data_IF_964258197527
#
_entry.id   IF_964258197527
#
_cell.length_a   1.000
_cell.length_b   1.000
_cell.length_c   1.000
_cell.angle_alpha   90.00
_cell.angle_beta   90.00
_cell.angle_gamma   90.00
#
_symmetry.space_group_name_H-M   'P 1'
#
loop_
_entity.id
_entity.type
_entity.pdbx_description
1 polymer ?
#
# COMPACT_ATOMS: atom_id res chain seq x y z
N UNK A 1 -31.27 -8.81 -24.38
CA UNK A 1 -30.35 -8.99 -23.46
C UNK A 1 -31.28 -9.99 -22.19
N UNK A 2 -30.91 -10.73 -21.48
CA UNK A 2 -31.91 -11.79 -20.88
C UNK A 2 -30.89 -10.70 -18.95
N UNK A 3 -32.25 -10.59 -18.59
CA UNK A 3 -31.62 -10.12 -17.09
C UNK A 3 -31.05 -10.65 -16.19
N UNK A 4 -30.91 -12.00 -16.33
CA UNK A 4 -29.76 -13.18 -15.82
C UNK A 4 -28.49 -12.73 -16.19
N UNK A 5 -27.87 -12.20 -17.25
CA UNK A 5 -26.48 -11.67 -17.79
C UNK A 5 -26.08 -10.73 -16.70
N UNK A 6 -27.75 -9.19 -16.74
CA UNK A 6 -27.05 -7.92 -15.85
C UNK A 6 -26.76 -8.38 -14.43
N UNK A 7 -27.64 -9.58 -14.00
CA UNK A 7 -27.70 -9.63 -12.17
C UNK A 7 -26.07 -10.37 -11.85
N UNK A 8 -25.84 -11.26 -13.08
CA UNK A 8 -24.33 -11.76 -12.61
C UNK A 8 -22.83 -10.63 -13.04
N UNK A 9 -23.25 -9.98 -13.78
CA UNK A 9 -22.30 -8.54 -14.11
C UNK A 9 -22.33 -7.64 -12.80
N UNK A 10 -23.31 -7.60 -12.30
CA UNK A 10 -23.58 -6.52 -11.56
C UNK A 10 -23.15 -7.15 -9.53
N UNK A 11 -22.95 -8.41 -9.42
CA UNK A 11 -22.47 -9.24 -8.57
C UNK A 11 -20.92 -9.20 -8.76
N UNK A 12 -20.60 -9.52 -10.01
CA UNK A 12 -19.02 -9.48 -10.19
C UNK A 12 -18.55 -7.56 -9.61
N UNK A 13 -19.25 -6.61 -10.01
CA UNK A 13 -18.78 -5.72 -10.15
C UNK A 13 -18.15 -5.30 -8.26
N UNK A 14 -19.78 -5.42 -7.59
CA UNK A 14 -19.91 -5.00 -6.34
C UNK A 14 -18.83 -6.17 -5.37
N UNK A 15 -18.54 -7.22 -5.97
CA UNK A 15 -17.33 -8.38 -5.09
C UNK A 15 -16.23 -7.39 -5.60
N UNK A 16 -15.67 -7.57 -7.05
CA UNK A 16 -14.43 -7.09 -7.10
C UNK A 16 -13.62 -5.98 -7.35
N UNK A 17 -14.13 -5.37 -7.46
CA UNK A 17 -13.79 -3.58 -6.87
C UNK A 17 -13.34 -3.23 -5.63
N UNK A 18 -14.19 -3.98 -4.36
CA UNK A 18 -13.81 -3.63 -3.06
C UNK A 18 -12.97 -4.76 -2.92
N UNK A 19 -12.62 -5.96 -3.53
CA UNK A 19 -11.55 -6.85 -3.24
C UNK A 19 -10.33 -6.71 -3.72
N UNK A 20 -10.31 -5.37 -5.05
CA UNK A 20 -9.01 -5.18 -6.02
C UNK A 20 -8.96 -3.71 -4.79
N UNK A 21 -9.57 -3.15 -3.92
CA UNK A 21 -9.32 -1.95 -3.39
C UNK A 21 -8.64 -2.50 -2.17
N UNK A 22 -8.70 -3.40 -1.58
CA UNK A 22 -8.22 -3.99 0.07
C UNK A 22 -6.84 -4.72 -0.95
N UNK A 23 -6.76 -5.27 -1.69
CA UNK A 23 -5.58 -5.70 -2.39
C UNK A 23 -4.47 -4.73 -2.61
N UNK A 24 -4.87 -3.70 -3.70
CA UNK A 24 -4.53 -2.52 -3.81
C UNK A 24 -4.08 -2.24 -2.39
N UNK A 25 -4.50 -1.81 -1.49
CA UNK A 25 -4.55 -0.77 -0.24
C UNK A 25 -3.47 -1.75 0.25
N UNK A 26 -3.67 -2.98 0.53
CA UNK A 26 -2.10 -4.11 1.35
C UNK A 26 -1.41 -3.88 0.51
N UNK A 27 -1.25 -3.73 -0.80
CA UNK A 27 -0.05 -3.75 -1.43
C UNK A 27 0.36 -2.33 -0.89
N UNK A 28 -0.30 -1.37 -1.26
CA UNK A 28 0.30 -0.04 -1.12
C UNK A 28 1.07 0.10 0.49
N UNK A 29 0.37 -0.39 1.27
CA UNK A 29 0.45 -0.58 2.62
C UNK A 29 2.07 -1.60 2.91
N UNK A 30 1.72 -2.57 2.53
CA UNK A 30 3.30 -3.48 2.52
C UNK A 30 4.37 -2.58 1.70
N UNK A 31 4.15 -1.76 0.86
CA UNK A 31 5.27 -1.45 0.01
C UNK A 31 5.57 0.19 1.06
N UNK A 32 5.00 0.87 1.60
CA UNK A 32 5.23 1.83 2.62
C UNK A 32 5.74 1.07 4.12
N UNK A 33 5.44 0.29 4.30
CA UNK A 33 6.04 -0.94 5.69
C UNK A 33 7.82 -0.88 4.71
N UNK A 34 7.69 -1.19 4.08
CA UNK A 34 8.87 -1.64 3.75
C UNK A 34 9.58 -0.52 3.22
N UNK A 35 9.50 0.59 3.01
CA UNK A 35 10.02 1.99 2.23
C UNK A 35 9.86 2.97 3.07
N UNK A 36 8.97 3.38 4.18
CA UNK A 36 8.09 4.18 4.87
C UNK A 36 8.19 4.47 6.61
N UNK A 37 8.79 3.61 6.85
CA UNK A 37 9.69 4.01 8.21
C UNK A 37 10.45 4.88 8.51
N UNK A 38 10.18 6.12 9.40
CA UNK A 38 11.27 6.72 8.70
C UNK A 38 12.03 6.60 10.66
N UNK A 39 13.40 5.71 9.63
CA UNK A 39 14.49 5.19 10.63
C UNK A 39 15.19 6.50 11.41
N UNK A 40 14.19 6.28 12.44
CA UNK A 40 15.18 7.31 12.82
C UNK A 40 15.80 6.27 14.33
N UNK A 41 17.45 6.88 14.12
CA UNK A 41 18.62 6.35 15.53
C UNK A 41 18.40 6.98 16.58
N UNK A 42 17.05 8.23 17.04
CA UNK A 42 17.04 8.88 18.56
C UNK A 42 16.38 8.12 19.33
N UNK A 43 16.35 6.82 19.25
CA UNK A 43 16.27 5.80 20.28
C UNK A 43 17.09 4.94 20.18
N UNK A 44 18.09 4.76 19.32
CA UNK A 44 19.31 3.73 19.26
C UNK A 44 20.46 3.85 20.09
N UNK A 45 21.46 3.36 19.97
CA UNK A 45 22.44 3.12 21.02
C UNK A 45 23.41 4.23 19.86
N UNK A 46 24.67 5.08 20.93
CA UNK A 46 25.64 5.88 20.00
C UNK A 46 26.45 5.53 19.28
N UNK A 47 26.21 3.72 19.14
CA UNK A 47 27.11 2.97 18.39
C UNK A 47 26.71 2.04 18.63
N UNK A 48 25.69 1.35 16.89
CA UNK A 48 25.47 -0.02 16.47
C UNK A 48 27.05 -0.69 15.95
N UNK A 49 27.37 -1.92 16.71
CA UNK A 49 28.19 -2.94 16.25
C UNK A 49 27.62 -4.30 16.29
N UNK A 50 29.14 -5.09 16.11
CA UNK A 50 28.29 -6.62 16.04
C UNK A 50 29.24 -6.66 17.68
N UNK A 51 28.16 -8.00 18.10
CA UNK A 51 27.19 -8.76 17.68
C UNK A 51 25.92 -7.73 18.24
N UNK A 52 25.28 -6.65 17.63
CA UNK A 52 24.23 -6.18 18.22
C UNK A 52 22.96 -7.28 17.40
N UNK A 53 21.86 -7.18 18.13
CA UNK A 53 20.63 -7.64 17.67
C UNK A 53 19.41 -6.39 17.87
N UNK A 54 18.48 -6.51 17.02
CA UNK A 54 17.22 -5.20 17.35
C UNK A 54 16.64 -4.62 16.11
N UNK A 55 16.00 -3.57 16.51
CA UNK A 55 14.82 -2.72 15.79
C UNK A 55 16.23 -2.22 15.16
N UNK A 56 17.02 -1.40 15.73
CA UNK A 56 18.27 -0.43 15.28
C UNK A 56 19.68 -1.01 14.37
N UNK A 57 19.41 -2.10 14.66
CA UNK A 57 20.09 -2.89 13.41
C UNK A 57 19.10 -3.45 12.17
N UNK A 58 18.17 -3.52 12.21
CA UNK A 58 17.34 -3.77 10.76
C UNK A 58 17.12 -2.28 10.27
N UNK A 59 16.99 -1.18 11.14
CA UNK A 59 17.03 -0.02 10.72
C UNK A 59 18.13 0.25 10.07
N UNK A 60 19.51 -0.04 10.52
CA UNK A 60 20.84 0.68 9.81
C UNK A 60 20.97 -0.27 8.38
N UNK A 61 20.81 -1.79 8.58
CA UNK A 61 20.84 -2.48 7.16
C UNK A 61 19.98 -2.27 6.44
N UNK A 62 18.88 -1.34 6.71
CA UNK A 62 17.84 -0.91 5.58
C UNK A 62 18.42 -0.29 5.11
N UNK A 63 18.94 1.39 5.94
CA UNK A 63 19.49 2.97 5.53
C UNK A 63 20.71 2.28 4.26
N UNK A 64 21.59 1.30 4.83
CA UNK A 64 23.28 0.38 3.69
C UNK A 64 22.40 -0.11 2.35
N UNK A 65 21.33 -0.47 2.77
CA UNK A 65 20.88 -0.97 1.03
C UNK A 65 20.27 0.03 0.43
N UNK A 66 19.51 0.86 1.41
CA UNK A 66 19.24 2.17 0.14
C UNK A 66 20.38 3.35 -0.24
N UNK A 67 21.60 2.86 0.21
CA UNK A 67 23.00 3.29 -0.62
C UNK A 67 23.36 2.83 -0.85
N UNK A 68 23.56 3.16 -3.07
CA UNK A 68 24.02 2.72 -3.87
C UNK A 68 25.57 2.69 -3.95
N UNK A 69 26.30 1.90 -4.26
CA UNK A 69 25.73 0.25 -5.00
C UNK A 69 25.26 -0.38 -3.78
N UNK A 70 24.02 -0.45 -4.04
CA UNK A 70 23.19 -1.19 -2.49
C UNK A 70 23.62 -2.39 -2.07
N UNK A 71 24.33 -2.18 -0.97
CA UNK A 71 25.19 -3.51 0.01
C UNK A 71 24.17 -4.81 -0.47
N UNK A 72 23.08 -5.33 -0.50
CA UNK A 72 22.46 -6.37 -0.57
C UNK A 72 22.75 -7.22 0.21
N UNK A 73 22.40 -6.67 1.72
CA UNK A 73 22.39 -7.50 2.88
C UNK A 73 21.13 -8.00 3.41
N UNK A 74 20.82 -8.91 4.26
CA UNK A 74 19.42 -8.95 4.46
C UNK A 74 18.87 -8.04 5.69
N UNK A 75 17.62 -8.08 6.31
CA UNK A 75 17.16 -7.03 7.16
C UNK A 75 16.58 -7.96 8.37
N UNK A 76 17.44 -8.67 8.39
CA UNK A 76 17.60 -9.98 9.97
C UNK A 76 16.92 -9.16 11.18
N UNK A 77 18.07 -7.87 10.91
CA UNK A 77 18.21 -6.67 12.42
C UNK A 77 19.13 -7.75 13.47
N UNK A 78 19.68 -8.38 12.77
CA UNK A 78 21.24 -9.12 13.43
C UNK A 78 22.38 -8.24 12.42
N UNK A 79 23.53 -7.93 13.64
CA UNK A 79 24.82 -7.17 13.20
C UNK A 79 25.32 -8.16 12.89
N UNK A 80 25.98 -9.05 11.89
CA UNK A 80 26.35 -10.18 11.42
C UNK A 80 27.81 -9.92 10.06
N UNK A 81 28.47 -10.18 10.18
CA UNK A 81 29.92 -10.25 9.01
C UNK A 81 29.17 -9.11 7.71
N UNK A 82 28.14 -9.37 7.15
CA UNK A 82 27.77 -9.00 6.12
C UNK A 82 27.63 -7.36 6.78
N UNK A 83 26.41 -7.49 7.44
CA UNK A 83 26.16 -5.69 7.83
C UNK A 83 27.65 -4.92 8.26
N UNK A 84 28.68 -5.96 9.00
CA UNK A 84 30.04 -5.30 9.18
C UNK A 84 30.54 -4.76 7.98
N UNK A 85 30.57 -5.85 7.02
CA UNK A 85 31.62 -5.02 5.69
C UNK A 85 30.77 -4.21 4.66
N UNK A 86 29.61 -4.00 5.03
CA UNK A 86 28.22 -3.51 4.10
C UNK A 86 28.98 -1.56 5.29
N UNK A 87 28.90 -1.85 6.26
CA UNK A 87 28.83 -0.65 7.33
C UNK A 87 30.49 0.23 6.93
N UNK A 88 31.13 -1.04 6.31
CA UNK A 88 32.60 -0.63 6.34
C UNK A 88 32.85 0.22 4.78
N UNK A 89 32.17 -0.47 4.32
CA UNK A 89 32.14 -0.10 2.45
C UNK A 89 31.29 1.03 2.42
N UNK A 90 30.63 1.49 3.71
CA UNK A 90 29.84 2.70 3.12
C UNK A 90 31.17 3.80 3.77
N UNK A 91 30.96 3.85 5.08
CA UNK A 91 32.37 4.25 5.76
C UNK A 91 33.35 4.76 5.18
N UNK A 92 34.15 3.71 3.97
CA UNK A 92 35.29 3.96 3.14
C UNK A 92 34.87 4.77 2.24
N UNK A 93 33.74 4.72 1.30
CA UNK A 93 33.24 5.79 0.31
C UNK A 93 32.57 6.97 1.06
N UNK A 94 32.23 7.34 1.86
CA UNK A 94 32.17 8.67 2.33
C UNK A 94 33.26 9.16 3.26
N UNK A 95 34.25 8.51 3.17
CA UNK A 95 35.47 9.35 4.41
C UNK A 95 35.20 9.31 6.00
N UNK A 96 34.34 8.73 6.00
CA UNK A 96 34.24 8.27 7.65
C UNK A 96 35.32 6.80 8.12
N UNK A 97 35.51 6.97 9.66
CA UNK A 97 36.11 5.73 9.84
C UNK A 97 36.21 4.75 9.94
N UNK A 98 36.81 3.97 9.14
CA UNK A 98 36.32 2.45 8.51
C UNK A 98 36.16 0.95 10.13
N UNK A 99 35.79 1.64 10.96
CA UNK A 99 35.92 0.90 11.71
C UNK A 99 34.64 -0.54 11.94
N UNK A 100 34.10 -0.51 11.05
CA UNK A 100 32.47 -1.11 10.72
C UNK A 100 31.23 -1.14 11.58
N UNK A 101 31.64 -0.16 12.66
CA UNK A 101 30.76 0.47 13.81
C UNK A 101 29.89 1.62 12.94
N UNK A 102 28.48 1.33 13.23
CA UNK A 102 28.42 2.60 13.06
C UNK A 102 27.86 3.71 13.90
N UNK A 103 28.89 4.51 14.05
CA UNK A 103 28.74 5.51 15.12
C UNK A 103 27.44 6.56 14.72
N UNK A 104 28.07 7.58 15.75
CA UNK A 104 26.54 8.76 15.55
C UNK A 104 27.11 9.78 14.13
N UNK A 105 28.60 9.39 13.72
CA UNK A 105 28.66 10.44 11.88
C UNK A 105 28.28 9.04 11.30
N UNK A 106 28.65 7.97 10.78
CA UNK A 106 27.80 6.96 10.56
C UNK A 106 26.02 6.95 10.34
N UNK A 107 25.65 7.03 11.43
CA UNK A 107 24.05 7.23 11.31
C UNK A 107 23.48 8.26 10.80
N UNK A 108 24.18 9.56 11.47
CA UNK A 108 23.57 10.97 10.60
C UNK A 108 23.74 10.98 9.10
N UNK A 109 25.30 10.64 8.58
CA UNK A 109 25.17 10.81 7.64
C UNK A 109 24.12 9.51 6.71
N UNK A 110 23.96 8.09 6.77
CA UNK A 110 22.99 7.48 6.42
C UNK A 110 21.90 8.12 6.14
N UNK A 111 21.16 8.88 7.37
CA UNK A 111 20.00 9.73 7.59
C UNK A 111 19.67 10.64 6.58
N UNK A 112 20.89 11.52 5.92
CA UNK A 112 20.76 12.67 5.53
C UNK A 112 20.52 11.72 4.21
N UNK A 113 21.51 10.99 3.81
CA UNK A 113 21.09 10.17 2.33
C UNK A 113 20.22 9.42 1.92
N UNK A 114 19.22 9.06 3.51
CA UNK A 114 18.19 8.32 3.13
C UNK A 114 17.23 9.30 2.20
N UNK A 115 16.45 8.02 1.31
CA UNK A 115 15.83 8.95 0.13
C UNK A 115 14.10 9.35 1.30
N UNK A 116 13.93 10.46 0.84
CA UNK A 116 12.93 10.87 1.53
C UNK A 116 11.60 10.48 1.56
N UNK A 117 10.97 9.96 2.37
CA UNK A 117 9.77 9.01 2.86
C UNK A 117 8.35 9.57 1.50
N UNK A 118 8.28 8.86 0.37
CA UNK A 118 7.76 9.28 -0.43
C UNK A 118 6.35 9.73 0.11
N UNK A 119 5.94 10.50 -0.36
CA UNK A 119 4.38 10.71 0.05
C UNK A 119 3.19 9.79 -0.47
N UNK A 120 2.50 9.11 0.34
CA UNK A 120 1.59 7.85 -0.07
C UNK A 120 0.78 8.77 -0.89
N UNK A 121 0.04 8.21 -1.86
CA UNK A 121 -0.55 9.10 -2.96
C UNK A 121 -2.45 8.93 -2.57
N UNK A 122 -2.49 9.16 -1.33
CA UNK A 122 -3.61 9.31 -0.25
C UNK A 122 -4.44 9.89 -1.21
N UNK A 123 -4.34 11.15 -2.18
CA UNK A 123 -5.56 11.69 -2.65
C UNK A 123 -5.58 10.62 -4.20
N UNK A 124 -4.91 10.20 -4.58
CA UNK A 124 -5.21 9.14 -5.66
C UNK A 124 -6.13 7.93 -5.06
N UNK A 125 -6.30 7.22 -3.64
CA UNK A 125 -7.05 6.20 -3.49
C UNK A 125 -8.34 7.19 -3.29
N UNK A 126 -8.46 7.98 -2.29
CA UNK A 126 -9.43 9.09 -1.78
C UNK A 126 -9.89 9.62 -3.70
N UNK A 127 -9.71 9.69 -4.71
CA UNK A 127 -10.12 10.25 -5.68
C UNK A 127 -10.84 8.59 -6.25
N UNK A 128 -10.06 7.70 -6.32
CA UNK A 128 -10.85 6.57 -6.79
C UNK A 128 -12.11 6.09 -6.44
N UNK A 129 -11.94 5.91 -4.61
CA UNK A 129 -12.83 5.67 -4.16
C UNK A 129 -14.28 6.52 -3.96
N UNK A 130 -14.04 8.25 -4.54
CA UNK A 130 -15.13 9.15 -4.43
C UNK A 130 -15.63 9.01 -6.33
N UNK A 131 -14.90 8.78 -6.83
CA UNK A 131 -15.79 8.45 -8.51
C UNK A 131 -16.40 7.31 -8.50
N UNK A 132 -15.77 5.83 -7.65
CA UNK A 132 -16.23 4.89 -7.28
C UNK A 132 -17.49 4.93 -7.44
N UNK A 133 -17.64 5.73 -5.68
CA UNK A 133 -19.08 5.90 -5.42
C UNK A 133 -20.03 6.78 -6.47
N UNK A 134 -19.36 7.74 -6.45
CA UNK A 134 -20.29 8.49 -7.77
C UNK A 134 -21.27 8.23 -8.61
N UNK A 135 -20.30 7.27 -9.15
CA UNK A 135 -20.75 6.05 -10.64
C UNK A 135 -21.96 5.29 -9.86
N UNK A 136 -21.63 4.75 -8.70
CA UNK A 136 -22.89 3.72 -8.14
C UNK A 136 -23.78 4.49 -7.64
N UNK A 137 -23.82 5.78 -7.46
CA UNK A 137 -25.15 6.24 -6.79
C UNK A 137 -25.67 6.81 -7.89
N UNK A 138 -24.92 6.93 -9.17
CA UNK A 138 -25.64 7.49 -11.05
C UNK A 138 -26.23 6.49 -11.27
N UNK A 139 -26.13 5.16 -10.99
CA UNK A 139 -26.50 4.01 -11.36
C UNK A 139 -27.37 4.02 -10.88
N UNK A 140 -27.42 3.86 -9.82
CA UNK A 140 -29.10 3.77 -8.72
C UNK A 140 -30.05 5.02 -8.55
N UNK A 141 -29.64 5.96 -9.15
CA UNK A 141 -30.83 6.89 -9.16
C UNK A 141 -31.18 6.73 -10.89
N UNK A 142 -30.72 6.88 -11.70
CA UNK A 142 -30.81 6.19 -13.28
C UNK A 142 -32.19 5.08 -13.15
N UNK A 143 -31.93 3.59 -12.07
CA UNK A 143 -32.47 2.56 -12.43
C UNK A 143 -33.92 3.03 -11.33
N UNK A 144 -33.39 3.91 -10.46
CA UNK A 144 -34.94 4.19 -10.26
C UNK A 144 -36.01 5.14 -10.95
N UNK A 145 -35.41 5.99 -11.41
CA UNK A 145 -36.02 7.05 -12.76
C UNK A 145 -36.31 6.00 -13.92
N UNK A 146 -36.33 5.02 -14.23
CA UNK A 146 -36.74 3.95 -14.66
C UNK A 146 -37.83 2.86 -14.48
N UNK A 147 -37.77 2.84 -13.02
CA UNK A 147 -38.92 1.76 -12.22
C UNK A 147 -39.97 2.55 -12.12
N UNK A 148 -39.58 4.28 -12.27
CA UNK A 148 -40.86 5.46 -12.02
C UNK A 148 -41.70 5.59 -13.73
N UNK A 149 -40.61 5.27 -14.74
CA UNK A 149 -41.33 5.35 -15.48
C UNK A 149 -42.34 4.39 -16.53
N UNK A 150 -42.01 3.15 -16.28
CA UNK A 150 -42.99 1.94 -16.35
C UNK A 150 -44.21 2.20 -16.40
N UNK A 151 -45.11 2.26 -17.35
CA UNK A 151 -46.26 2.87 -17.25
C UNK A 151 -47.35 1.57 -16.38
N UNK A 152 -48.16 1.82 -15.41
CA UNK A 152 -49.10 0.42 -14.50
C UNK A 152 -49.64 0.26 -15.89
N UNK A 153 -49.61 -1.16 -15.75
CA UNK A 153 -50.33 -1.86 -16.59
C UNK A 153 -51.57 -2.05 -16.23
N UNK A 154 -52.31 -1.74 -17.36
CA UNK A 154 -54.14 -1.23 -16.78
C UNK A 154 -54.51 -2.42 -16.14
N UNK A 155 -55.79 -2.29 -15.24
CA UNK A 155 -56.18 -3.30 -15.15
C UNK A 155 -57.30 -4.81 -15.39
N UNK A 156 -56.81 -4.13 -16.88
CA UNK A 156 -57.86 -4.78 -17.51
C UNK A 156 -57.68 -6.16 -18.44
N UNK A 157 -56.72 -6.24 -18.06
CA UNK A 157 -55.71 -7.87 -18.51
C UNK A 157 -55.69 -8.59 -17.74
N UNK A 158 -56.22 -8.89 -16.28
CA UNK A 158 -56.55 -9.39 -15.36
C UNK A 158 -58.06 -9.65 -15.54
N UNK A 159 -58.82 -9.03 -15.55
CA UNK A 159 -60.79 -9.66 -15.59
C UNK A 159 -60.86 -10.61 -17.17
N UNK A 160 -60.13 -10.23 -17.96
CA UNK A 160 -60.79 -11.28 -19.34
C UNK A 160 -59.94 -12.72 -18.94
N UNK A 161 -59.00 -12.94 -17.80
CA UNK A 161 -58.80 -13.99 -17.82
C UNK A 161 -59.45 -14.76 -16.84
N UNK A 162 -60.21 -14.24 -15.71
CA UNK A 162 -61.28 -14.42 -14.36
C UNK A 162 -62.44 -14.91 -15.18
N UNK A 163 -62.82 -14.39 -16.77
CA UNK A 163 -63.95 -14.03 -17.68
C UNK A 163 -64.29 -15.49 -18.64
N UNK A 164 -62.76 -16.27 -18.74
CA UNK A 164 -62.48 -17.42 -19.39
C UNK A 164 -62.37 -18.59 -18.96
N UNK A 165 -63.11 -18.97 -17.47
CA UNK A 165 -63.10 -20.03 -16.98
C UNK A 165 -64.56 -20.65 -16.85
#
# INVERSE_FOLDING_TARGET
>A
MSTRSLRTFWWTLVVFVPLLAVFTGNYAYQAAMRYGDNVSFASCPAVIAYPQEGPCVAALQQLLNADPPYAGIYHDGIFGPQTLAATQQFQSRYGLPGQGKADVATTRMLSQLAPAPRPVPVAATLLTLTLTGMVVLGLMTARRRRERQLPAQPPEASAMVSAAM
#
